data_IF_885503398662
#
_entry.id   IF_885503398662
#
_cell.length_a   1.000
_cell.length_b   1.000
_cell.length_c   1.000
_cell.angle_alpha   90.00
_cell.angle_beta   90.00
_cell.angle_gamma   90.00
#
_symmetry.space_group_name_H-M   'P 1'
#
loop_
_entity.id
_entity.type
_entity.pdbx_description
1 polymer ?
#
# COMPACT_ATOMS: atom_id res chain seq x y z
N UNK A 1 17.06 13.00 -12.06
CA UNK A 1 16.01 12.76 -13.58
C UNK A 1 16.30 11.24 -13.81
N UNK A 2 17.66 10.68 -13.99
CA UNK A 2 18.09 9.13 -14.36
C UNK A 2 17.79 8.26 -13.50
N UNK A 3 16.99 8.27 -12.26
CA UNK A 3 16.73 7.15 -11.32
C UNK A 3 15.40 6.46 -11.19
N UNK A 4 14.51 8.04 -10.97
CA UNK A 4 13.10 8.21 -11.79
C UNK A 4 12.17 7.44 -12.74
N UNK A 5 13.25 8.15 -13.66
CA UNK A 5 12.69 7.12 -14.96
C UNK A 5 12.81 5.62 -15.05
N UNK A 6 14.05 5.16 -14.53
CA UNK A 6 14.14 3.43 -13.89
C UNK A 6 13.24 3.20 -13.21
N UNK A 7 12.90 4.15 -12.22
CA UNK A 7 11.87 3.28 -11.26
C UNK A 7 10.53 3.15 -11.47
N UNK A 8 10.35 4.34 -12.59
CA UNK A 8 8.84 4.20 -13.12
C UNK A 8 8.58 3.34 -14.11
N UNK A 9 9.83 3.04 -15.03
CA UNK A 9 9.81 1.65 -16.01
C UNK A 9 9.60 0.54 -14.84
N UNK A 10 10.08 -0.09 -14.36
CA UNK A 10 10.14 -1.04 -13.20
C UNK A 10 8.66 -0.90 -12.51
N UNK A 11 7.73 0.02 -11.98
CA UNK A 11 6.13 0.19 -12.08
C UNK A 11 5.54 -0.13 -12.73
N UNK A 12 6.10 0.41 -14.31
CA UNK A 12 4.99 -0.38 -15.24
C UNK A 12 4.95 -1.58 -15.54
N UNK A 13 6.51 -2.20 -15.77
CA UNK A 13 6.03 -4.13 -16.11
C UNK A 13 6.13 -4.19 -14.36
N UNK A 14 5.75 -3.72 -13.27
CA UNK A 14 5.05 -4.41 -11.89
C UNK A 14 3.30 -4.07 -12.10
N UNK A 15 2.90 -3.19 -12.76
CA UNK A 15 1.99 -2.91 -12.88
C UNK A 15 0.98 -4.00 -13.65
N UNK A 16 1.64 -4.94 -14.21
CA UNK A 16 0.79 -6.04 -14.94
C UNK A 16 0.54 -7.10 -13.83
N UNK A 17 1.25 -7.18 -12.87
CA UNK A 17 1.01 -8.40 -11.72
C UNK A 17 0.43 -7.98 -10.65
N UNK A 18 -0.09 -6.23 -10.58
CA UNK A 18 -0.98 -5.80 -9.49
C UNK A 18 -2.26 -4.71 -10.25
N UNK A 19 -2.88 -5.88 -11.78
CA UNK A 19 -4.48 -4.78 -12.08
C UNK A 19 -5.33 -4.20 -11.37
N UNK A 20 -5.28 -4.76 -10.13
CA UNK A 20 -6.34 -4.37 -8.86
C UNK A 20 -5.80 -2.94 -8.08
N UNK A 21 -4.53 -2.76 -8.65
CA UNK A 21 -4.02 -1.94 -8.15
C UNK A 21 -4.31 -0.64 -8.13
N UNK A 22 -4.66 -0.31 -9.01
CA UNK A 22 -5.09 1.28 -9.69
C UNK A 22 -6.44 1.47 -8.86
N UNK A 23 -7.43 0.38 -9.19
CA UNK A 23 -8.99 0.65 -8.24
C UNK A 23 -8.84 0.93 -6.43
N UNK A 24 -7.52 0.34 -6.36
CA UNK A 24 -7.40 0.05 -4.46
C UNK A 24 -6.93 1.77 -4.31
N UNK A 25 -5.89 2.18 -5.18
CA UNK A 25 -5.80 3.73 -4.97
C UNK A 25 -6.70 4.58 -4.90
N UNK A 26 -7.80 4.46 -6.16
CA UNK A 26 -8.75 5.23 -6.20
C UNK A 26 -9.65 5.17 -4.97
N UNK A 27 -10.13 3.94 -4.54
CA UNK A 27 -11.14 3.73 -3.59
C UNK A 27 -10.48 4.43 -2.03
N UNK A 28 -9.02 4.14 -2.55
CA UNK A 28 -8.14 4.87 -1.11
C UNK A 28 -7.86 6.53 -0.78
N UNK A 29 -8.42 6.84 -1.88
CA UNK A 29 -7.75 8.19 -2.38
C UNK A 29 -6.46 9.03 -1.97
N UNK A 30 -6.10 7.87 -2.98
CA UNK A 30 -4.51 8.20 -3.00
C UNK A 30 -4.66 8.84 -4.48
N UNK A 31 -4.06 10.01 -4.89
CA UNK A 31 -4.38 10.85 -5.66
C UNK A 31 -2.88 10.63 -6.48
N UNK A 32 -2.18 9.35 -6.53
CA UNK A 32 -0.86 8.96 -7.43
C UNK A 32 -1.54 7.80 -8.15
N UNK A 33 -0.50 8.02 -9.35
CA UNK A 33 -0.78 6.91 -10.61
C UNK A 33 -0.01 5.84 -10.23
N UNK A 34 -0.33 4.47 -10.36
CA UNK A 34 -0.14 2.94 -9.70
C UNK A 34 1.36 2.90 -9.96
N UNK A 35 2.03 3.32 -11.52
CA UNK A 35 3.52 3.10 -11.29
C UNK A 35 4.21 3.81 -10.76
N UNK A 36 3.85 5.10 -9.80
CA UNK A 36 4.29 6.30 -9.40
C UNK A 36 4.30 5.68 -7.85
N UNK A 37 3.27 5.08 -7.48
CA UNK A 37 3.09 4.40 -6.10
C UNK A 37 4.29 3.39 -5.94
N UNK A 38 4.19 2.13 -7.14
CA UNK A 38 5.05 0.90 -7.00
C UNK A 38 6.60 1.63 -7.12
N UNK A 39 6.80 2.99 -7.76
CA UNK A 39 8.31 3.17 -7.49
C UNK A 39 9.01 4.04 -5.99
N UNK A 40 7.70 4.13 -5.30
CA UNK A 40 7.36 4.60 -4.21
C UNK A 40 8.08 3.88 -2.97
N UNK A 41 6.97 2.38 -3.10
CA UNK A 41 6.99 0.95 -2.72
C UNK A 41 8.44 0.75 -2.62
N UNK A 42 9.26 0.32 -4.44
CA UNK A 42 10.47 0.06 -4.39
C UNK A 42 11.38 0.78 -3.49
N UNK A 43 11.49 1.94 -3.79
CA UNK A 43 12.35 2.97 -2.84
C UNK A 43 12.12 2.83 -1.38
N UNK A 44 10.85 2.56 -1.09
CA UNK A 44 11.28 2.63 0.33
C UNK A 44 11.45 1.19 0.49
N UNK A 45 11.13 0.16 -0.13
CA UNK A 45 11.91 -1.25 0.63
C UNK A 45 13.10 -1.20 0.28
N UNK A 46 13.83 -0.17 -0.71
CA UNK A 46 15.49 -0.24 -0.81
C UNK A 46 15.85 0.19 0.61
N UNK A 47 15.55 1.43 0.62
CA UNK A 47 15.71 2.33 2.28
C UNK A 47 15.44 1.46 3.50
N UNK A 48 14.44 0.11 3.02
CA UNK A 48 14.46 -0.54 4.72
C UNK A 48 15.50 -1.64 4.40
N UNK A 49 15.67 -2.21 3.03
CA UNK A 49 16.96 -3.57 3.31
C UNK A 49 17.99 -3.20 3.29
N UNK A 50 18.57 -2.21 2.29
CA UNK A 50 20.35 -1.64 2.52
C UNK A 50 20.79 -1.45 4.00
N UNK A 51 20.20 -1.05 4.72
CA UNK A 51 20.83 -0.83 6.28
C UNK A 51 20.73 -1.83 7.10
N UNK A 52 19.47 -2.84 6.71
CA UNK A 52 19.33 -3.87 7.82
C UNK A 52 20.64 -5.03 7.04
N UNK A 53 20.61 -5.08 5.48
CA UNK A 53 21.57 -5.92 5.28
C UNK A 53 23.06 -5.21 5.81
N UNK A 54 23.30 -4.21 5.57
CA UNK A 54 24.45 -3.48 6.16
C UNK A 54 24.55 -4.05 7.61
N UNK A 55 23.91 -4.14 8.12
CA UNK A 55 23.93 -4.54 9.52
C UNK A 55 24.24 -6.12 10.02
N UNK A 56 23.43 -6.46 9.38
CA UNK A 56 23.51 -7.81 8.98
C UNK A 56 25.35 -8.62 8.70
N UNK A 57 25.39 -7.69 7.73
CA UNK A 57 26.83 -8.13 7.40
C UNK A 57 28.13 -8.23 8.24
N UNK A 58 27.69 -6.92 8.78
CA UNK A 58 29.10 -6.06 10.18
C UNK A 58 28.82 -7.09 11.09
N UNK A 59 27.93 -7.98 11.49
CA UNK A 59 27.86 -8.71 12.75
C UNK A 59 28.07 -9.81 12.57
N UNK A 60 28.17 -10.68 10.60
CA UNK A 60 28.52 -11.75 10.54
C UNK A 60 29.93 -11.50 10.26
N UNK A 61 30.53 -10.43 10.07
CA UNK A 61 31.85 -10.21 9.88
C UNK A 61 32.88 -10.54 11.49
N UNK A 62 32.03 -9.88 12.19
CA UNK A 62 32.73 -9.79 13.93
C UNK A 62 32.70 -11.55 14.35
N UNK A 63 31.62 -12.40 13.86
CA UNK A 63 31.19 -13.61 14.47
C UNK A 63 32.22 -14.85 13.90
N UNK A 64 33.16 -14.33 12.67
CA UNK A 64 33.73 -15.12 11.99
C UNK A 64 33.37 -15.96 11.12
N UNK A 65 31.84 -16.22 11.41
CA UNK A 65 31.75 -17.20 10.42
C UNK A 65 31.04 -17.05 8.82
N UNK A 66 31.98 -17.64 8.10
CA UNK A 66 31.98 -17.37 6.47
C UNK A 66 30.89 -18.02 5.98
N UNK A 67 30.34 -18.90 6.90
CA UNK A 67 28.73 -19.42 6.24
C UNK A 67 27.87 -17.49 6.40
N UNK A 68 27.22 -17.52 7.34
CA UNK A 68 26.89 -16.09 8.07
C UNK A 68 27.16 -15.11 6.86
N UNK A 69 28.45 -14.68 6.17
CA UNK A 69 28.84 -13.59 5.06
C UNK A 69 28.27 -13.66 4.06
N UNK A 70 28.07 -15.39 4.02
CA UNK A 70 27.72 -15.82 2.21
C UNK A 70 26.35 -15.66 2.54
N UNK A 71 25.42 -15.83 3.63
CA UNK A 71 24.45 -16.21 3.74
C UNK A 71 23.67 -14.30 3.77
N UNK A 72 24.01 -13.47 4.14
CA UNK A 72 23.94 -11.70 4.17
C UNK A 72 23.05 -11.66 2.95
N UNK A 73 23.76 -11.46 1.57
CA UNK A 73 22.87 -11.13 0.99
C UNK A 73 21.65 -11.93 0.44
N UNK A 74 21.40 -12.73 0.75
CA UNK A 74 20.25 -13.53 0.20
C UNK A 74 19.06 -13.25 1.30
N UNK A 75 19.41 -12.86 2.86
CA UNK A 75 18.74 -12.10 3.62
C UNK A 75 18.13 -10.87 3.42
N UNK A 76 18.78 -9.82 2.35
CA UNK A 76 18.91 -8.94 2.26
C UNK A 76 17.87 -8.99 0.69
N UNK A 77 17.54 -9.82 0.13
CA UNK A 77 16.88 -9.93 -0.96
C UNK A 77 15.18 -10.01 0.04
N UNK A 78 15.39 -11.06 0.92
CA UNK A 78 14.13 -11.53 1.18
C UNK A 78 13.67 -10.74 2.12
N UNK A 79 14.71 -9.64 2.93
CA UNK A 79 13.90 -8.68 3.50
C UNK A 79 13.17 -7.68 2.64
N UNK A 80 14.04 -7.07 1.46
CA UNK A 80 13.97 -6.34 0.33
C UNK A 80 12.28 -6.96 -0.25
N UNK A 81 12.09 -8.50 -0.62
CA UNK A 81 10.95 -8.84 -1.05
C UNK A 81 9.64 -8.96 -0.33
N UNK A 82 10.31 -8.92 1.15
CA UNK A 82 8.87 -8.73 2.20
C UNK A 82 8.38 -7.60 2.41
N UNK A 83 9.62 -6.35 2.37
CA UNK A 83 9.40 -4.74 2.79
C UNK A 83 8.27 -4.40 1.57
N UNK A 84 8.86 -5.23 0.25
CA UNK A 84 8.03 -4.58 -0.80
C UNK A 84 6.43 -5.07 -0.99
N UNK A 85 6.08 -6.53 -0.91
CA UNK A 85 5.05 -6.70 -0.49
C UNK A 85 4.30 -6.42 0.89
N UNK A 86 4.52 -5.78 1.72
CA UNK A 86 3.93 -5.06 2.88
C UNK A 86 3.90 -3.81 2.23
N UNK A 87 5.00 -2.88 1.55
CA UNK A 87 3.96 -1.86 1.37
C UNK A 87 3.28 -1.56 -0.09
N UNK A 88 3.07 -2.53 -0.56
CA UNK A 88 1.92 -2.80 -1.93
C UNK A 88 0.65 -3.33 -1.42
N UNK A 89 0.64 -3.80 -0.41
CA UNK A 89 -0.48 -4.07 0.52
C UNK A 89 -1.60 -3.21 1.24
N UNK A 90 -0.17 -1.90 1.75
CA UNK A 90 -1.09 -0.80 2.18
C UNK A 90 -2.37 -0.35 1.77
N UNK A 91 -2.65 0.32 0.59
CA UNK A 91 -3.67 0.45 -0.29
C UNK A 91 -5.08 -0.58 0.24
N UNK A 92 -4.36 -1.67 -0.38
CA UNK A 92 -5.74 -2.65 0.06
C UNK A 92 -6.11 -2.39 1.93
N UNK A 93 -5.34 -1.97 3.00
CA UNK A 93 -5.40 -2.33 4.08
C UNK A 93 -6.38 -0.83 4.43
N UNK A 94 -6.13 -0.11 3.65
CA UNK A 94 -6.46 1.34 3.56
C UNK A 94 -8.32 1.45 2.88
N UNK A 95 -8.06 0.88 1.77
CA UNK A 95 -9.67 0.60 1.28
C UNK A 95 -10.35 0.06 2.28
N UNK A 96 -10.46 -1.58 2.94
CA UNK A 96 -10.98 -1.76 3.57
C UNK A 96 -11.51 -1.49 4.80
N UNK A 97 -9.99 -0.59 5.10
CA UNK A 97 -11.00 0.28 6.86
C UNK A 97 -12.09 1.27 6.26
N UNK A 98 -11.79 2.04 5.02
CA UNK A 98 -12.54 2.94 4.75
C UNK A 98 -14.41 2.28 4.14
N UNK A 99 -14.31 0.99 3.59
CA UNK A 99 -15.19 0.38 3.21
C UNK A 99 -16.22 0.29 4.64
N UNK A 100 -15.61 -0.67 5.73
CA UNK A 100 -16.34 -0.71 6.85
C UNK A 100 -16.30 0.64 7.72
N UNK A 101 -15.46 1.73 7.76
CA UNK A 101 -16.37 3.21 7.89
C UNK A 101 -17.62 3.53 7.34
N UNK A 102 -17.25 3.52 5.67
CA UNK A 102 -18.72 3.37 5.10
C UNK A 102 -20.24 2.79 5.42
N UNK A 103 -19.36 1.48 5.81
CA UNK A 103 -20.79 0.75 6.13
C UNK A 103 -21.36 1.03 7.69
N UNK A 104 -20.39 1.35 8.55
CA UNK A 104 -21.39 1.56 9.55
C UNK A 104 -21.80 2.99 9.64
N UNK A 105 -21.17 4.15 8.80
CA UNK A 105 -21.99 5.26 8.68
C UNK A 105 -23.29 5.31 7.84
N UNK A 106 -23.45 4.19 6.61
CA UNK A 106 -24.47 4.14 5.58
C UNK A 106 -25.97 3.75 6.43
N UNK A 107 -26.15 3.12 7.62
CA UNK A 107 -27.44 3.37 7.92
C UNK A 107 -27.53 4.71 8.63
N UNK A 108 -26.95 5.25 9.01
CA UNK A 108 -27.11 6.21 10.00
C UNK A 108 -27.72 7.67 8.77
N UNK A 109 -26.80 7.99 7.84
CA UNK A 109 -26.88 8.54 6.26
C UNK A 109 -28.28 8.21 6.09
N UNK A 110 -28.68 6.85 5.48
CA UNK A 110 -30.00 6.22 5.27
C UNK A 110 -31.35 6.96 6.30
N UNK A 111 -31.01 7.02 7.75
CA UNK A 111 -31.74 7.35 8.69
C UNK A 111 -32.35 8.54 8.45
N UNK A 112 -31.37 9.52 8.10
CA UNK A 112 -31.17 11.07 8.17
C UNK A 112 -32.24 11.51 6.49
N UNK A 113 -31.90 10.81 5.40
CA UNK A 113 -32.44 10.38 4.47
C UNK A 113 -33.78 10.63 4.52
N UNK A 114 -34.39 9.16 5.07
CA UNK A 114 -35.65 8.88 5.75
C UNK A 114 -36.39 9.86 6.03
N UNK A 115 -35.97 10.58 7.58
CA UNK A 115 -36.86 11.81 7.79
C UNK A 115 -36.31 13.00 7.42
N UNK A 116 -36.14 13.04 5.80
CA UNK A 116 -36.06 14.03 5.22
C UNK A 116 -36.68 14.40 3.74
N UNK A 117 -37.18 12.71 3.96
CA UNK A 117 -38.43 12.42 2.94
C UNK A 117 -39.69 12.43 3.21
N UNK A 118 -39.63 12.83 4.27
CA UNK A 118 -40.85 12.27 4.94
C UNK A 118 -41.60 13.47 5.82
N UNK A 119 -41.46 14.44 4.36
CA UNK A 119 -42.61 15.45 4.91
C UNK A 119 -44.07 15.56 4.29
N UNK A 120 -43.91 14.37 3.82
CA UNK A 120 -45.12 13.84 2.89
C UNK A 120 -46.60 13.60 2.99
N UNK A 121 -46.94 13.69 4.56
CA UNK A 121 -47.94 12.86 4.88
C UNK A 121 -48.68 13.83 5.29
N UNK A 122 -48.96 15.22 5.53
CA UNK A 122 -49.52 16.22 6.81
C UNK A 122 -50.42 17.33 5.75
N UNK A 123 -50.55 17.08 4.10
CA UNK A 123 -51.98 18.41 3.48
C UNK A 123 -52.82 17.46 2.97
N UNK A 124 -53.84 17.20 3.82
CA UNK A 124 -55.57 17.17 3.49
C UNK A 124 -56.44 17.92 4.75
N UNK A 125 -56.56 19.27 4.64
CA UNK A 125 -57.42 20.22 4.48
C UNK A 125 -58.10 20.85 4.13
N UNK A 126 -58.77 20.34 2.95
CA UNK A 126 -60.29 21.05 2.17
C UNK A 126 -61.19 20.32 2.14
#
# INVERSE_FOLDING_TARGET
>A
MIAKNLFIFLGEKAQSFFPKLEGQLRTARMDKEPEEYLAECFNKAIKLSVPITAAVYVISLNIGGSLFTLLSPVAGIVVFAMGFLTFTSIPNIKTKKRTRKLEKELPYALRDILIQIDPGFRFIKL
#
